data_IF_681190707384
#
_entry.id   IF_681190707384
#
_cell.length_a   1.000
_cell.length_b   1.000
_cell.length_c   1.000
_cell.angle_alpha   90.00
_cell.angle_beta   90.00
_cell.angle_gamma   90.00
#
_symmetry.space_group_name_H-M   'P 1'
#
loop_
_entity.id
_entity.type
_entity.pdbx_description
1 polymer ?
#
# COMPACT_ATOMS: atom_id res chain seq x y z
N UNK A 1 -9.66 -29.20 15.51
CA UNK A 1 -8.66 -28.78 15.92
C UNK A 1 -8.42 -28.01 17.44
N UNK A 2 -9.44 -27.29 17.51
CA UNK A 2 -9.92 -26.66 19.09
C UNK A 2 -10.05 -27.96 19.84
N UNK A 3 -10.70 -28.82 19.68
CA UNK A 3 -11.21 -29.67 20.41
C UNK A 3 -9.68 -31.14 20.99
N UNK A 4 -8.91 -31.19 19.51
CA UNK A 4 -8.12 -31.64 19.95
C UNK A 4 -7.02 -30.66 20.53
N UNK A 5 -6.87 -29.66 21.23
CA UNK A 5 -5.69 -29.16 21.80
C UNK A 5 -6.49 -28.87 23.27
N UNK A 6 -8.09 -29.57 23.73
CA UNK A 6 -8.29 -28.89 24.84
C UNK A 6 -9.07 -27.49 24.54
N UNK A 7 -8.93 -27.02 24.29
CA UNK A 7 -9.93 -25.51 24.21
C UNK A 7 -11.03 -25.77 23.91
N UNK A 8 -11.91 -24.98 24.67
CA UNK A 8 -13.34 -24.99 24.31
C UNK A 8 -13.80 -24.51 22.40
N UNK A 9 -14.46 -25.37 22.36
CA UNK A 9 -15.01 -25.16 20.56
C UNK A 9 -15.83 -23.51 20.23
N UNK A 10 -16.15 -23.25 21.10
CA UNK A 10 -17.00 -21.86 21.24
C UNK A 10 -15.57 -20.82 21.41
N UNK A 11 -14.25 -20.99 21.38
CA UNK A 11 -13.65 -19.35 21.52
C UNK A 11 -13.20 -19.36 19.93
N UNK A 12 -14.11 -19.76 19.04
CA UNK A 12 -13.65 -19.04 17.95
C UNK A 12 -15.53 -19.11 17.18
N UNK A 13 -15.99 -18.60 17.18
CA UNK A 13 -17.12 -18.46 16.08
C UNK A 13 -17.74 -17.46 14.83
N UNK A 14 -18.20 -18.02 14.11
CA UNK A 14 -18.57 -17.54 12.86
C UNK A 14 -19.90 -17.16 12.97
N UNK A 15 -19.53 -15.69 12.54
CA UNK A 15 -21.24 -15.48 12.14
C UNK A 15 -21.79 -15.53 10.47
N UNK A 16 -22.42 -16.66 10.41
CA UNK A 16 -23.10 -17.31 9.10
C UNK A 16 -23.96 -16.65 8.31
N UNK A 17 -24.46 -15.27 8.83
CA UNK A 17 -25.30 -14.55 8.28
C UNK A 17 -24.40 -13.31 7.13
N UNK A 18 -24.63 -13.20 6.19
CA UNK A 18 -23.55 -12.44 5.54
C UNK A 18 -24.81 -11.12 5.03
N UNK A 19 -25.76 -10.51 5.50
CA UNK A 19 -26.53 -9.20 5.31
C UNK A 19 -25.63 -8.33 6.41
N UNK A 20 -25.25 -7.21 5.56
CA UNK A 20 -24.97 -5.45 5.76
C UNK A 20 -25.39 -5.41 7.15
N UNK A 21 -26.55 -5.52 7.28
CA UNK A 21 -27.38 -5.35 8.58
C UNK A 21 -27.25 -6.18 9.95
N UNK A 22 -26.63 -7.17 9.80
CA UNK A 22 -25.96 -7.79 10.87
C UNK A 22 -24.71 -7.08 11.16
N UNK A 23 -23.79 -6.75 10.41
CA UNK A 23 -22.54 -6.54 10.36
C UNK A 23 -22.34 -5.32 11.35
N UNK A 24 -23.88 -4.44 11.05
CA UNK A 24 -24.10 -2.87 11.82
C UNK A 24 -24.36 -3.13 13.22
N UNK A 25 -25.47 -4.50 13.35
CA UNK A 25 -26.02 -4.71 14.58
C UNK A 25 -25.09 -5.30 15.50
N UNK A 26 -24.04 -5.60 14.63
CA UNK A 26 -22.70 -6.43 15.30
C UNK A 26 -22.03 -5.20 16.13
N UNK A 27 -21.04 -4.09 15.15
CA UNK A 27 -20.50 -3.12 15.70
C UNK A 27 -21.26 -2.62 16.97
N UNK A 28 -22.42 -2.66 17.59
CA UNK A 28 -23.04 -1.78 18.02
C UNK A 28 -23.30 -2.82 20.05
N UNK A 29 -22.69 -4.06 19.57
CA UNK A 29 -22.84 -4.74 20.58
C UNK A 29 -21.58 -5.47 21.76
N UNK A 30 -21.70 -3.51 22.14
CA UNK A 30 -20.33 -3.41 23.52
C UNK A 30 -20.69 -4.52 24.64
N UNK A 31 -21.66 -4.86 24.71
CA UNK A 31 -22.03 -6.14 25.84
C UNK A 31 -21.77 -7.48 25.87
N UNK A 32 -21.02 -7.54 24.86
CA UNK A 32 -20.27 -8.94 23.97
C UNK A 32 -18.94 -9.19 23.62
N UNK A 33 -18.66 -7.61 22.90
CA UNK A 33 -17.66 -7.47 22.37
C UNK A 33 -16.38 -6.48 22.94
N UNK A 34 -15.44 -6.42 23.43
CA UNK A 34 -14.14 -5.78 23.71
C UNK A 34 -13.84 -5.08 23.05
N UNK A 35 -13.32 -5.46 21.53
CA UNK A 35 -12.44 -4.68 20.46
C UNK A 35 -13.37 -5.27 18.96
N UNK A 36 -13.16 -4.10 17.95
CA UNK A 36 -13.28 -4.78 17.02
C UNK A 36 -12.07 -4.66 15.66
N UNK A 37 -12.00 -5.38 15.05
CA UNK A 37 -10.54 -5.45 14.34
C UNK A 37 -11.27 -6.11 12.46
N UNK A 38 -11.35 -4.52 12.15
CA UNK A 38 -11.95 -4.51 10.70
C UNK A 38 -10.92 -4.32 10.00
N UNK A 39 -11.54 -6.11 8.97
CA UNK A 39 -10.68 -6.12 7.91
C UNK A 39 -11.08 -6.11 6.16
N UNK A 40 -10.42 -5.41 5.68
CA UNK A 40 -11.36 -4.51 4.04
C UNK A 40 -10.89 -3.61 3.51
N UNK A 41 -11.98 -3.36 2.62
CA UNK A 41 -11.41 -1.78 1.67
C UNK A 41 -11.75 -0.86 2.75
N UNK A 42 -11.15 0.42 1.98
CA UNK A 42 -11.58 1.66 2.78
C UNK A 42 -12.80 2.22 3.16
N UNK A 43 -13.70 1.55 2.52
CA UNK A 43 -14.99 1.99 2.62
C UNK A 43 -16.02 1.05 3.77
N UNK A 44 -15.28 -0.22 3.91
CA UNK A 44 -15.49 -1.26 4.91
C UNK A 44 -14.84 -0.61 7.06
N UNK A 45 -13.86 0.12 6.52
CA UNK A 45 -12.86 0.14 7.60
C UNK A 45 -13.64 1.67 8.34
N UNK A 46 -14.07 2.98 7.33
CA UNK A 46 -14.63 3.90 7.44
C UNK A 46 -16.15 3.56 8.60
N UNK A 47 -16.97 2.10 7.46
CA UNK A 47 -18.08 2.69 8.35
C UNK A 47 -17.71 1.97 9.64
N UNK A 48 -17.02 0.73 9.69
CA UNK A 48 -16.62 0.74 11.38
C UNK A 48 -16.25 1.73 12.09
N UNK A 49 -15.52 2.54 11.74
CA UNK A 49 -15.01 3.88 12.81
C UNK A 49 -16.54 4.30 12.98
N UNK A 50 -16.85 4.83 11.90
CA UNK A 50 -18.09 5.74 12.15
C UNK A 50 -19.27 5.15 12.92
N UNK A 51 -19.73 4.04 12.81
CA UNK A 51 -20.89 3.59 13.47
C UNK A 51 -20.57 2.13 14.43
N UNK A 52 -19.67 1.97 15.31
CA UNK A 52 -19.23 1.10 16.02
C UNK A 52 -19.41 2.21 17.12
N UNK A 53 -19.84 1.28 18.27
CA UNK A 53 -19.89 1.93 19.94
C UNK A 53 -18.86 1.03 20.04
N UNK A 54 -18.33 -0.17 20.08
CA UNK A 54 -17.16 -1.07 20.54
C UNK A 54 -15.84 0.13 19.88
N UNK A 55 -15.17 -0.31 20.70
CA UNK A 55 -13.59 0.57 20.54
C UNK A 55 -13.26 -0.35 19.37
N UNK A 56 -12.30 0.66 18.47
CA UNK A 56 -11.90 -0.19 17.13
C UNK A 56 -10.66 -0.09 17.30
N UNK A 57 -10.07 -1.39 16.46
CA UNK A 57 -8.47 -1.25 15.93
C UNK A 57 -8.51 -1.25 14.41
N UNK A 58 -8.47 -0.15 13.53
CA UNK A 58 -8.64 0.20 12.87
C UNK A 58 -6.83 0.43 11.98
N UNK A 59 -6.71 -0.27 10.70
CA UNK A 59 -5.74 -0.48 9.78
C UNK A 59 -5.89 0.76 8.74
N UNK A 60 -4.97 1.60 8.30
CA UNK A 60 -5.08 2.66 7.47
C UNK A 60 -4.89 1.92 6.20
N UNK A 61 -4.93 2.96 5.00
CA UNK A 61 -4.58 2.62 3.43
C UNK A 61 -3.20 1.99 3.47
N UNK A 62 -2.87 1.25 2.78
CA UNK A 62 -1.41 0.66 2.26
C UNK A 62 -1.00 1.57 1.44
N UNK A 63 0.00 2.58 1.12
CA UNK A 63 0.86 3.08 0.47
C UNK A 63 2.44 2.99 0.61
N UNK A 64 2.97 1.46 -0.23
CA UNK A 64 4.41 1.45 -0.07
C UNK A 64 5.05 2.01 -0.73
N UNK A 65 6.58 2.78 -0.62
CA UNK A 65 7.34 3.59 -1.19
C UNK A 65 8.53 2.30 -1.61
N UNK A 66 9.26 2.55 -2.83
CA UNK A 66 10.30 2.34 -2.85
C UNK A 66 11.66 3.58 -3.40
N UNK A 67 12.84 3.65 -2.63
CA UNK A 67 13.28 5.32 -3.27
C UNK A 67 14.61 4.00 -3.45
N UNK A 68 15.27 4.52 -4.90
CA UNK A 68 16.15 4.18 -5.18
C UNK A 68 17.06 5.08 -5.99
N UNK A 69 18.10 4.99 -4.83
CA UNK A 69 19.51 5.86 -4.92
C UNK A 69 20.01 5.83 -5.21
N UNK A 70 21.25 6.96 -5.63
CA UNK A 70 21.89 6.70 -6.72
C UNK A 70 23.13 6.16 -7.02
N UNK A 71 23.09 5.70 -5.78
CA UNK A 71 24.46 4.36 -5.74
C UNK A 71 23.69 3.16 -5.79
N UNK A 72 22.45 2.70 -6.28
CA UNK A 72 21.78 1.65 -6.47
C UNK A 72 22.68 0.44 -7.71
N UNK A 73 22.29 -0.75 -7.61
CA UNK A 73 22.40 -1.43 -8.88
C UNK A 73 21.39 -1.11 -9.60
N UNK A 74 21.40 -1.34 -10.91
CA UNK A 74 19.82 -0.70 -11.71
C UNK A 74 19.62 -2.01 -11.93
N UNK A 75 19.92 -2.81 -11.72
CA UNK A 75 19.71 -4.34 -12.62
C UNK A 75 18.52 -5.01 -11.59
N UNK A 76 19.16 -4.96 -10.17
CA UNK A 76 18.70 -4.92 -8.67
C UNK A 76 17.23 -4.30 -8.85
N UNK A 77 17.30 -3.17 -8.87
CA UNK A 77 16.90 -1.82 -8.26
C UNK A 77 15.17 -3.00 -9.38
N UNK A 78 15.07 -2.81 -10.75
CA UNK A 78 13.84 -2.85 -11.59
C UNK A 78 13.81 -4.08 -11.24
N UNK A 79 14.19 -5.49 -10.72
CA UNK A 79 13.47 -6.97 -10.32
C UNK A 79 13.13 -6.19 -8.94
N UNK A 80 13.70 -5.55 -8.26
CA UNK A 80 13.01 -5.50 -6.82
C UNK A 80 11.27 -5.02 -7.06
N UNK A 81 11.81 -3.66 -7.57
CA UNK A 81 10.11 -2.65 -8.27
C UNK A 81 9.29 -3.72 -8.94
N UNK A 82 9.72 -4.13 -10.07
CA UNK A 82 9.21 -5.82 -10.81
C UNK A 82 8.32 -6.40 -9.82
N UNK A 83 9.01 -6.91 -9.03
CA UNK A 83 8.37 -8.28 -8.27
C UNK A 83 7.39 -7.88 -7.17
N UNK A 84 7.71 -6.68 -6.75
CA UNK A 84 7.06 -5.57 -5.40
C UNK A 84 5.84 -5.15 -5.90
N UNK A 85 5.73 -4.44 -7.16
CA UNK A 85 4.13 -4.11 -7.96
C UNK A 85 3.58 -5.40 -8.77
N UNK A 86 4.02 -6.25 -9.03
CA UNK A 86 3.60 -7.19 -9.83
C UNK A 86 2.96 -8.24 -9.59
N UNK A 87 3.85 -8.98 -8.46
CA UNK A 87 3.73 -10.31 -7.56
C UNK A 87 1.86 -10.61 -7.59
N UNK A 88 1.28 -9.50 -6.69
CA UNK A 88 0.63 -9.43 -5.91
C UNK A 88 -0.32 -8.06 -5.79
N UNK A 89 -1.09 -7.85 -6.39
CA UNK A 89 -1.21 -5.99 -6.39
C UNK A 89 -2.35 -5.35 -5.61
N UNK A 90 -2.86 -6.36 -5.07
CA UNK A 90 -4.25 -6.73 -4.31
C UNK A 90 -3.58 -6.44 -2.74
N UNK A 91 -2.81 -6.46 -2.14
CA UNK A 91 -2.18 -6.40 -0.79
C UNK A 91 -1.75 -5.15 -0.09
N UNK A 92 -1.61 -4.93 0.46
CA UNK A 92 -1.42 -2.86 1.24
C UNK A 92 0.32 -3.54 1.01
N UNK A 93 1.13 -4.15 1.13
CA UNK A 93 2.18 -4.53 1.19
C UNK A 93 3.05 -4.23 -0.34
N UNK A 94 2.11 -4.03 -1.44
CA UNK A 94 2.71 -3.81 -2.94
C UNK A 94 3.21 -2.36 -3.13
N UNK A 95 4.28 -2.44 -4.07
CA UNK A 95 4.66 -1.27 -4.12
C UNK A 95 3.81 -0.14 -4.94
N UNK A 96 3.45 0.95 -4.82
CA UNK A 96 2.46 1.98 -5.03
C UNK A 96 3.25 2.89 -5.93
N UNK A 97 4.29 3.15 -4.78
CA UNK A 97 4.88 4.61 -5.45
C UNK A 97 6.47 4.68 -5.23
N UNK A 98 6.98 4.76 -6.32
CA UNK A 98 8.32 4.58 -6.54
C UNK A 98 9.41 5.88 -6.85
N UNK A 99 9.92 6.42 -5.46
CA UNK A 99 11.04 7.65 -5.63
C UNK A 99 11.66 7.18 -6.20
N UNK A 100 13.05 7.80 -7.22
CA UNK A 100 13.94 7.57 -7.98
C UNK A 100 15.04 9.13 -7.58
N UNK A 101 16.28 8.47 -7.66
CA UNK A 101 16.87 9.68 -7.23
C UNK A 101 17.69 10.53 -8.75
N UNK A 102 17.76 11.79 -9.04
CA UNK A 102 17.66 12.34 -9.84
C UNK A 102 18.87 12.39 -11.05
N UNK A 103 19.83 11.43 -10.57
CA UNK A 103 21.15 11.26 -10.95
C UNK A 103 20.74 10.08 -12.18
N UNK A 104 20.20 9.16 -11.72
CA UNK A 104 19.58 7.71 -12.51
C UNK A 104 18.78 7.59 -13.26
N UNK A 105 17.86 8.55 -12.89
CA UNK A 105 16.31 8.65 -13.54
C UNK A 105 16.07 7.96 -15.61
N UNK A 106 17.43 8.59 -15.69
CA UNK A 106 17.67 8.80 -17.07
C UNK A 106 18.00 7.31 -17.61
N UNK A 107 18.57 6.87 -16.58
CA UNK A 107 18.95 4.82 -17.27
C UNK A 107 18.31 4.05 -16.52
N UNK A 108 17.37 4.34 -15.23
CA UNK A 108 17.22 3.91 -14.49
C UNK A 108 15.41 3.81 -15.43
N UNK A 109 14.58 4.50 -15.41
CA UNK A 109 13.30 4.88 -16.02
C UNK A 109 12.51 3.90 -17.12
N UNK A 110 13.64 4.46 -18.04
CA UNK A 110 13.49 3.82 -19.59
C UNK A 110 13.28 2.29 -18.97
N UNK A 111 14.00 1.68 -18.61
CA UNK A 111 14.59 -0.31 -18.17
C UNK A 111 13.42 -0.50 -17.82
N UNK A 112 13.22 0.31 -17.02
CA UNK A 112 11.91 -0.09 -15.74
C UNK A 112 10.40 -0.16 -16.67
N UNK A 113 10.51 0.93 -17.54
CA UNK A 113 9.39 0.78 -18.63
C UNK A 113 8.95 -0.32 -19.57
N UNK A 114 10.40 -0.81 -20.09
CA UNK A 114 10.24 -2.17 -20.61
C UNK A 114 9.56 -3.34 -19.91
N UNK A 115 10.03 -3.80 -18.62
CA UNK A 115 9.90 -4.44 -17.48
C UNK A 115 8.69 -4.61 -17.09
N UNK A 116 8.01 -3.23 -16.57
CA UNK A 116 6.60 -2.69 -16.33
C UNK A 116 6.10 -3.62 -17.66
N UNK A 117 5.95 -2.93 -18.75
CA UNK A 117 5.21 -3.43 -19.97
C UNK A 117 4.36 -5.04 -19.98
N UNK A 118 5.41 -5.86 -19.49
CA UNK A 118 5.13 -7.09 -19.65
C UNK A 118 3.98 -7.60 -18.80
N UNK A 119 3.76 -6.56 -17.63
CA UNK A 119 2.49 -6.68 -17.36
C UNK A 119 1.62 -5.70 -17.39
N UNK A 120 2.03 -4.66 -18.11
CA UNK A 120 0.71 -3.29 -18.62
C UNK A 120 0.51 -2.64 -17.42
N UNK A 121 1.51 -2.31 -16.97
CA UNK A 121 1.44 -1.63 -15.85
C UNK A 121 1.52 0.01 -16.10
N UNK A 122 0.68 0.63 -15.84
CA UNK A 122 0.93 1.88 -16.28
C UNK A 122 1.28 3.37 -14.98
N UNK A 123 2.17 3.96 -15.43
CA UNK A 123 3.42 4.71 -15.00
C UNK A 123 2.95 5.59 -15.02
N UNK A 124 2.58 7.15 -13.43
CA UNK A 124 2.09 8.08 -13.53
C UNK A 124 3.19 8.86 -12.87
N UNK A 125 4.17 10.03 -13.28
CA UNK A 125 4.98 10.92 -12.73
C UNK A 125 5.10 12.27 -12.95
N UNK A 126 6.31 12.57 -12.21
CA UNK A 126 6.06 14.26 -12.56
C UNK A 126 6.49 14.33 -13.82
N UNK A 127 6.85 15.46 -13.82
CA UNK A 127 7.43 16.48 -15.39
C UNK A 127 9.26 15.27 -15.42
N UNK A 128 9.49 15.23 -14.27
CA UNK A 128 11.52 15.17 -14.40
C UNK A 128 11.06 13.23 -14.84
N UNK A 129 10.48 12.74 -14.47
CA UNK A 129 10.41 11.42 -15.03
C UNK A 129 9.46 10.95 -16.19
N UNK A 130 9.07 12.05 -17.08
CA UNK A 130 8.36 12.17 -18.07
C UNK A 130 9.49 12.68 -19.25
N UNK A 131 10.55 13.59 -18.45
CA UNK A 131 11.53 13.88 -19.62
C UNK A 131 12.28 12.62 -19.91
N UNK A 132 12.46 11.77 -18.68
CA UNK A 132 13.12 10.30 -18.84
C UNK A 132 12.87 9.52 -19.37
N UNK A 133 11.19 9.19 -19.36
CA UNK A 133 10.63 8.00 -20.17
C UNK A 133 9.31 8.65 -20.50
N UNK A 134 8.86 8.82 -21.40
CA UNK A 134 7.90 8.68 -22.59
C UNK A 134 6.84 8.03 -22.01
N UNK A 135 7.38 7.19 -21.82
CA UNK A 135 5.82 6.31 -21.29
C UNK A 135 5.52 6.30 -20.13
N UNK A 136 5.59 7.04 -19.18
CA UNK A 136 5.07 8.02 -17.81
C UNK A 136 4.17 8.75 -18.59
N UNK A 137 2.98 8.58 -18.03
CA UNK A 137 1.96 9.78 -17.98
C UNK A 137 1.62 10.61 -17.20
N UNK A 138 1.34 11.58 -16.66
CA UNK A 138 1.51 13.01 -15.87
C UNK A 138 0.70 12.14 -14.72
N UNK A 139 1.12 12.31 -13.64
CA UNK A 139 0.76 12.12 -12.31
C UNK A 139 -0.22 13.31 -11.66
N UNK A 140 -1.09 13.38 -10.95
CA UNK A 140 -1.67 14.46 -10.91
C UNK A 140 -1.32 14.32 -8.71
N UNK A 141 -2.04 15.35 -7.84
CA UNK A 141 -1.32 15.44 -6.72
C UNK A 141 -2.27 14.56 -5.88
N UNK A 142 -3.52 14.26 -6.33
CA UNK A 142 -4.14 12.49 -5.81
C UNK A 142 -3.24 11.16 -5.91
N UNK A 143 -1.98 11.42 -6.88
CA UNK A 143 -1.60 9.60 -7.34
C UNK A 143 -0.48 9.39 -6.59
N UNK A 144 0.14 11.34 -5.32
CA UNK A 144 1.27 10.45 -4.23
C UNK A 144 0.58 9.57 -3.34
N UNK A 145 -0.76 9.48 -2.61
CA UNK A 145 -0.59 9.14 -1.59
C UNK A 145 -2.01 7.97 -1.93
N UNK A 146 -2.02 7.54 -3.00
CA UNK A 146 -3.16 6.80 -3.50
C UNK A 146 -2.97 5.27 -3.33
N UNK A 147 -3.46 4.44 -2.46
CA UNK A 147 -3.26 2.92 -2.84
C UNK A 147 -4.23 2.63 -3.86
N UNK A 148 -3.20 2.09 -5.44
CA UNK A 148 -4.33 1.73 -6.62
C UNK A 148 -4.78 0.66 -6.05
N UNK A 149 -4.11 -0.44 -5.31
CA UNK A 149 -4.53 -2.27 -5.72
C UNK A 149 -4.79 -2.45 -7.39
N UNK A 150 -3.83 -1.78 -7.82
CA UNK A 150 -4.14 -2.16 -9.01
C UNK A 150 -2.63 -2.09 -10.41
N UNK A 151 -2.37 -2.65 -11.36
CA UNK A 151 -1.34 -2.20 -12.01
C UNK A 151 -0.85 -0.96 -12.65
N UNK A 152 -0.91 0.04 -11.29
CA UNK A 152 -0.76 1.28 -11.52
C UNK A 152 0.59 1.91 -10.73
N UNK A 153 1.43 2.64 -10.82
CA UNK A 153 3.05 3.50 -10.11
C UNK A 153 2.89 4.75 -10.24
N UNK A 154 2.91 5.16 -8.64
CA UNK A 154 3.24 6.50 -9.36
C UNK A 154 4.76 6.83 -9.15
N UNK A 155 5.26 7.94 -9.49
CA UNK A 155 7.02 7.69 -9.42
C UNK A 155 7.06 9.25 -9.77
N UNK A 156 8.49 8.98 -8.36
CA UNK A 156 8.90 10.50 -7.85
C UNK A 156 9.99 10.68 -8.61
N UNK A 157 10.37 11.70 -8.67
CA UNK A 157 12.21 12.23 -9.06
C UNK A 157 12.58 13.36 -8.26
N UNK A 158 13.74 13.03 -7.23
CA UNK A 158 14.06 13.79 -6.12
C UNK A 158 15.86 14.34 -6.62
N UNK A 159 16.02 14.95 -5.73
CA UNK A 159 17.59 15.46 -5.88
C UNK A 159 18.22 14.80 -4.97
N UNK A 160 17.52 14.33 -3.72
CA UNK A 160 18.56 14.07 -2.01
C UNK A 160 17.38 12.45 -1.69
N UNK A 161 18.30 12.30 -0.63
CA UNK A 161 17.93 11.52 -0.03
C UNK A 161 16.79 12.03 0.97
N UNK A 162 16.93 13.40 1.39
CA UNK A 162 15.98 14.26 2.41
C UNK A 162 15.01 14.66 2.06
N UNK A 163 14.95 14.69 0.65
CA UNK A 163 13.77 15.12 -0.14
C UNK A 163 12.90 13.74 -0.49
N UNK A 164 13.50 12.94 -0.38
CA UNK A 164 12.90 11.73 -0.67
C UNK A 164 12.07 10.88 0.74
N UNK A 165 12.79 11.35 2.04
CA UNK A 165 12.00 10.98 3.30
C UNK A 165 10.96 12.38 3.20
N UNK A 166 11.31 13.10 3.04
CA UNK A 166 10.03 14.30 3.20
C UNK A 166 8.91 13.70 2.36
N UNK A 167 8.98 13.16 0.83
CA UNK A 167 8.08 12.88 0.32
C UNK A 167 7.43 11.60 0.87
N UNK A 168 8.23 10.78 1.35
CA UNK A 168 7.64 9.53 1.78
C UNK A 168 7.03 9.68 2.93
N UNK A 169 7.49 10.11 3.71
CA UNK A 169 6.37 10.79 5.33
C UNK A 169 5.35 11.71 4.97
N UNK A 170 5.52 12.36 3.55
CA UNK A 170 3.74 13.34 3.57
C UNK A 170 3.15 12.01 3.21
N UNK A 171 3.57 10.71 2.18
CA UNK A 171 2.38 10.26 1.83
C UNK A 171 2.22 8.67 1.97
N UNK A 172 2.97 8.53 2.56
CA UNK A 172 3.32 7.35 3.63
C UNK A 172 1.98 7.02 4.62
N UNK A 173 1.49 5.76 4.37
CA UNK A 173 0.50 5.71 5.20
C UNK A 173 1.07 5.19 7.15
N UNK A 174 0.36 5.82 7.90
CA UNK A 174 1.34 5.70 9.36
C UNK A 174 1.43 4.21 9.72
N UNK A 175 0.46 3.09 9.36
CA UNK A 175 0.54 1.57 9.75
C UNK A 175 1.81 0.63 9.05
N UNK A 176 2.88 1.83 8.10
CA UNK A 176 4.17 1.12 7.83
C UNK A 176 5.09 2.02 8.03
N UNK A 177 5.47 2.79 8.40
CA UNK A 177 6.69 3.46 9.61
C UNK A 177 7.02 1.82 10.49
N UNK A 178 7.92 1.42 9.97
CA UNK A 178 8.60 0.65 10.64
C UNK A 178 9.88 1.63 10.98
N UNK A 179 9.89 1.17 12.49
CA UNK A 179 11.10 1.84 12.95
C UNK A 179 12.59 1.05 12.67
N UNK A 180 13.37 2.56 12.29
CA UNK A 180 14.76 1.22 12.30
C UNK A 180 15.18 0.20 13.11
N UNK A 181 15.22 -0.77 13.24
CA UNK A 181 16.16 -1.68 14.36
C UNK A 181 17.32 -1.58 14.42
N UNK A 182 17.74 -0.51 15.51
CA UNK A 182 19.12 -0.53 15.66
C UNK A 182 20.18 -2.11 15.70
#
# INVERSE_FOLDING_TARGET
ALRACKVDEDAIQLIEDTDRAITTAFMKRKDFLDVLIPRGGAGLIRAVVENSTVPVIETGTGNCHIYVDESADLDMAVNIIFNAKTQRIGVCNACESLVVHENIKDALLPKLAERLKEKNVEMRGDKASQDACSDIIPASDEDWGKEYLDYILSIKVVSSVEEAIAHINKYLSLIHISEPTR
#
